data_IF_082599811651
#
_entry.id   IF_082599811651
#
_cell.length_a   1.000
_cell.length_b   1.000
_cell.length_c   1.000
_cell.angle_alpha   90.00
_cell.angle_beta   90.00
_cell.angle_gamma   90.00
#
_symmetry.space_group_name_H-M   'P 1'
#
loop_
_entity.id
_entity.type
_entity.pdbx_description
1 polymer ?
#
# COMPACT_ATOMS: atom_id res chain seq x y z
N UNK A 1 7.38 9.17 -41.33
CA UNK A 1 6.71 7.92 -40.84
C UNK A 1 6.60 8.18 -39.54
N UNK A 2 5.53 7.88 -39.19
CA UNK A 2 4.89 8.03 -37.53
C UNK A 2 5.45 6.61 -37.10
N UNK A 3 6.22 5.97 -36.38
CA UNK A 3 5.94 4.55 -35.23
C UNK A 3 5.24 5.02 -33.78
N UNK A 4 4.00 4.88 -34.43
CA UNK A 4 3.31 4.19 -33.63
C UNK A 4 3.51 3.03 -33.07
N UNK A 5 3.89 3.29 -31.92
CA UNK A 5 4.22 2.66 -30.68
C UNK A 5 2.97 2.25 -29.81
N UNK A 6 1.65 1.53 -30.25
CA UNK A 6 0.72 1.42 -29.53
C UNK A 6 1.58 0.73 -28.59
N UNK A 7 1.62 1.05 -27.08
CA UNK A 7 0.99 0.45 -26.12
C UNK A 7 0.07 -0.02 -25.96
N UNK A 8 0.06 -1.46 -25.91
CA UNK A 8 -1.59 -1.99 -25.37
C UNK A 8 -2.39 -1.36 -24.37
N UNK A 9 -3.29 -0.36 -24.19
CA UNK A 9 -3.51 0.68 -23.52
C UNK A 9 -4.74 -0.39 -22.13
N UNK A 10 -3.63 -0.59 -21.30
CA UNK A 10 -4.05 -0.75 -20.38
C UNK A 10 -4.74 0.45 -19.54
N UNK A 11 -5.69 0.49 -18.31
CA UNK A 11 -6.06 1.13 -17.61
C UNK A 11 -4.87 1.18 -16.31
N UNK A 12 -4.31 2.43 -16.23
CA UNK A 12 -3.02 2.77 -14.88
C UNK A 12 -3.88 3.34 -13.86
N UNK A 13 -3.31 2.63 -12.57
CA UNK A 13 -3.19 3.44 -11.76
C UNK A 13 -1.76 3.68 -11.21
N UNK A 14 -1.39 4.58 -10.21
CA UNK A 14 -0.42 4.56 -9.25
C UNK A 14 -1.16 3.79 -7.83
N UNK A 15 -0.42 2.59 -7.77
CA UNK A 15 -0.61 2.25 -6.52
C UNK A 15 0.09 2.66 -5.09
N UNK A 16 -0.11 3.44 -4.19
CA UNK A 16 0.77 3.91 -3.71
C UNK A 16 0.91 2.62 -2.12
N UNK A 17 2.42 2.81 -2.10
CA UNK A 17 2.86 1.59 -0.72
C UNK A 17 3.50 2.47 0.40
N UNK A 18 3.09 2.38 1.37
CA UNK A 18 3.71 2.91 2.79
C UNK A 18 4.39 1.71 3.86
N UNK A 19 3.99 0.60 3.03
CA UNK A 19 4.48 -0.46 3.80
C UNK A 19 5.72 -1.39 3.44
N UNK A 20 5.44 -2.86 3.22
CA UNK A 20 7.09 -3.69 2.91
C UNK A 20 6.88 -3.06 1.25
N UNK A 21 6.44 -3.28 0.93
CA UNK A 21 5.96 -2.97 -0.86
C UNK A 21 6.65 -1.21 -0.96
N UNK A 22 6.89 -0.47 -0.23
CA UNK A 22 8.14 0.79 -0.41
C UNK A 22 9.03 0.07 -0.91
N UNK A 23 9.92 -1.39 -0.74
CA UNK A 23 11.14 -1.87 -1.23
C UNK A 23 10.38 -2.75 -2.58
N UNK A 24 11.03 -1.84 -3.78
CA UNK A 24 10.68 -2.69 -5.09
C UNK A 24 10.77 -4.39 -5.08
N UNK A 25 11.81 -5.15 -4.59
CA UNK A 25 11.91 -6.17 -4.66
C UNK A 25 10.55 -7.06 -3.95
N UNK A 26 10.37 -6.49 -2.93
CA UNK A 26 9.42 -6.98 -2.60
C UNK A 26 8.07 -6.73 -2.87
N UNK A 27 7.82 -5.58 -3.95
CA UNK A 27 6.46 -5.52 -4.35
C UNK A 27 6.88 -6.47 -5.55
N UNK A 28 7.89 -6.94 -6.23
CA UNK A 28 7.81 -7.94 -7.54
C UNK A 28 7.57 -9.08 -6.99
N UNK A 29 7.59 -9.53 -5.76
CA UNK A 29 7.24 -10.97 -5.08
C UNK A 29 5.84 -11.10 -5.34
N UNK A 30 4.46 -10.17 -4.73
CA UNK A 30 2.98 -9.87 -5.11
C UNK A 30 3.06 -10.00 -6.67
N UNK A 31 3.84 -9.31 -7.95
CA UNK A 31 3.61 -9.21 -9.25
C UNK A 31 4.10 -10.11 -9.91
N UNK A 32 5.10 -11.12 -9.81
CA UNK A 32 5.66 -12.06 -10.13
C UNK A 32 6.36 -13.45 -9.68
N UNK A 33 6.08 -13.40 -8.56
CA UNK A 33 5.29 -14.55 -7.60
C UNK A 33 7.05 -14.38 -6.86
N UNK A 34 7.06 -15.06 -5.38
CA UNK A 34 8.40 -15.50 -4.75
C UNK A 34 8.16 -14.71 -3.20
N UNK A 35 9.41 -14.97 -2.96
CA UNK A 35 9.41 -13.85 -1.50
C UNK A 35 10.50 -13.54 -1.33
N UNK A 36 11.05 -12.06 -0.52
CA UNK A 36 12.19 -11.57 -0.43
C UNK A 36 12.72 -12.41 1.36
N UNK A 37 13.83 -12.27 1.67
CA UNK A 37 14.36 -12.52 2.85
C UNK A 37 13.30 -12.62 3.86
N UNK A 38 13.32 -12.82 5.00
CA UNK A 38 12.56 -12.28 6.33
C UNK A 38 10.98 -12.76 6.12
N UNK A 39 10.62 -12.85 4.80
CA UNK A 39 8.89 -13.78 4.87
C UNK A 39 9.21 -15.01 5.41
N UNK A 40 8.00 -15.31 5.71
CA UNK A 40 7.35 -16.80 6.09
C UNK A 40 6.52 -17.15 5.02
N UNK A 41 5.72 -16.56 4.21
CA UNK A 41 5.05 -16.96 3.26
C UNK A 41 5.23 -16.60 1.77
N UNK A 42 5.24 -17.27 0.79
CA UNK A 42 5.31 -16.80 -0.55
C UNK A 42 4.45 -16.08 -1.05
N UNK A 43 4.65 -15.37 -1.95
CA UNK A 43 3.30 -14.44 -2.83
C UNK A 43 3.58 -15.65 -4.65
N UNK A 44 2.08 -16.02 -4.75
CA UNK A 44 1.82 -16.50 -5.92
C UNK A 44 1.96 -15.29 -7.17
N UNK A 45 1.86 -14.23 -7.33
CA UNK A 45 1.97 -14.05 -8.15
C UNK A 45 1.07 -12.80 -8.76
N UNK A 46 1.16 -12.17 -9.92
CA UNK A 46 -0.20 -11.57 -10.66
C UNK A 46 -0.11 -11.79 -12.02
N UNK A 47 -1.37 -12.01 -12.60
CA UNK A 47 -1.73 -12.21 -13.95
C UNK A 47 -0.90 -11.71 -14.86
N UNK A 48 -0.58 -10.46 -14.65
CA UNK A 48 -0.06 -9.79 -15.28
C UNK A 48 1.81 -9.41 -14.70
N UNK A 49 2.78 -10.10 -15.01
CA UNK A 49 4.03 -10.19 -14.22
C UNK A 49 4.80 -8.89 -14.52
N UNK A 50 4.65 -7.82 -15.61
CA UNK A 50 5.58 -6.97 -15.79
C UNK A 50 5.51 -6.16 -14.38
N UNK A 51 7.24 -5.44 -14.61
CA UNK A 51 7.86 -4.30 -13.69
C UNK A 51 6.55 -3.09 -13.87
N UNK A 52 6.88 -2.23 -12.39
CA UNK A 52 5.96 -1.44 -12.87
C UNK A 52 6.72 -0.27 -13.83
N UNK A 53 5.77 0.43 -14.56
CA UNK A 53 6.47 1.23 -15.54
C UNK A 53 7.04 1.99 -15.37
N UNK A 54 6.73 2.72 -14.19
CA UNK A 54 6.90 3.82 -13.57
C UNK A 54 7.45 4.20 -12.03
N UNK A 55 8.13 4.59 -11.42
CA UNK A 55 8.00 4.41 -9.66
C UNK A 55 8.52 6.19 -9.15
N UNK A 56 7.60 6.91 -8.33
CA UNK A 56 8.36 7.94 -7.50
C UNK A 56 7.62 8.18 -5.97
N UNK A 57 8.36 9.16 -5.58
CA UNK A 57 8.00 9.30 -3.96
C UNK A 57 7.34 10.87 -3.36
N UNK A 58 6.43 10.37 -2.84
CA UNK A 58 5.41 11.34 -2.60
C UNK A 58 5.14 11.32 -1.24
N UNK A 59 5.24 12.75 -0.03
CA UNK A 59 4.78 12.76 0.81
C UNK A 59 3.14 12.83 1.63
N UNK A 60 2.17 12.21 2.24
CA UNK A 60 0.85 12.63 2.74
C UNK A 60 1.00 13.25 3.67
N UNK A 61 -0.39 13.42 4.46
CA UNK A 61 -0.70 13.72 5.41
C UNK A 61 -1.79 12.77 5.91
N UNK A 62 -1.72 11.63 5.51
CA UNK A 62 -2.46 10.50 6.68
C UNK A 62 -1.09 9.48 7.43
N UNK A 63 -1.41 9.45 8.45
CA UNK A 63 -0.55 8.73 9.72
C UNK A 63 -0.36 7.48 9.57
N UNK A 64 0.98 7.30 9.27
CA UNK A 64 1.02 5.31 8.94
C UNK A 64 1.54 5.40 10.46
N UNK A 65 0.81 4.09 10.96
CA UNK A 65 1.23 3.32 12.34
C UNK A 65 1.07 1.65 12.12
N UNK A 66 1.59 0.94 13.48
CA UNK A 66 1.70 -0.46 13.06
C UNK A 66 0.67 -0.90 13.64
N UNK A 67 0.00 -1.85 13.66
CA UNK A 67 -1.38 -2.61 14.36
C UNK A 67 -1.20 -4.09 14.15
N UNK A 68 -1.60 -4.68 15.19
CA UNK A 68 -1.68 -6.27 15.25
C UNK A 68 -0.39 -6.66 15.78
N UNK A 69 -0.23 -7.82 16.05
CA UNK A 69 0.48 -8.60 16.92
C UNK A 69 1.18 -9.89 16.37
N UNK A 70 1.16 -10.25 15.09
CA UNK A 70 1.50 -11.29 14.52
C UNK A 70 1.06 -11.25 13.07
N UNK A 71 1.69 -11.87 12.07
CA UNK A 71 1.63 -11.85 10.62
C UNK A 71 2.31 -13.29 10.35
N UNK A 72 1.17 -14.16 9.44
CA UNK A 72 1.78 -15.25 8.81
C UNK A 72 3.36 -15.01 8.13
N UNK A 73 3.58 -13.68 7.11
CA UNK A 73 4.04 -12.91 6.73
C UNK A 73 5.65 -12.55 7.12
N UNK A 74 5.27 -11.87 7.95
CA UNK A 74 6.79 -11.34 9.18
C UNK A 74 6.55 -11.81 10.67
N UNK A 75 6.23 -12.79 11.09
CA UNK A 75 6.19 -13.38 11.63
C UNK A 75 5.23 -12.52 13.34
N UNK A 76 6.11 -12.41 14.97
CA UNK A 76 5.45 -11.99 15.17
C UNK A 76 5.91 -10.15 15.43
N UNK A 77 5.07 -9.06 15.47
CA UNK A 77 4.90 -7.87 15.24
C UNK A 77 3.98 -7.49 14.55
N UNK A 78 3.77 -6.06 14.59
CA UNK A 78 2.78 -5.21 14.12
C UNK A 78 3.40 -5.10 12.20
N UNK A 79 1.99 -4.73 11.83
CA UNK A 79 2.08 -4.50 9.98
C UNK A 79 1.72 -3.25 9.71
N UNK A 80 1.98 -2.42 8.96
CA UNK A 80 1.53 -1.04 8.52
C UNK A 80 0.79 -0.45 8.34
N UNK A 81 -0.14 0.01 8.58
CA UNK A 81 -1.21 0.59 8.46
C UNK A 81 -1.47 2.38 7.78
N UNK A 82 -2.27 2.89 7.07
CA UNK A 82 -2.35 4.54 7.16
C UNK A 82 -3.72 4.32 7.56
N UNK A 83 -4.10 5.80 8.54
CA UNK A 83 -5.05 6.25 9.01
C UNK A 83 -5.58 6.80 7.61
N UNK A 84 -7.11 6.80 7.29
CA UNK A 84 -7.57 7.05 6.18
C UNK A 84 -7.86 8.63 5.63
N UNK A 85 -7.71 8.99 7.05
CA UNK A 85 -8.05 10.52 7.55
C UNK A 85 -6.56 11.24 7.42
N UNK A 86 -6.56 12.43 6.65
CA UNK A 86 -5.38 13.13 6.42
C UNK A 86 -5.63 14.21 7.96
N UNK A 87 -4.38 14.35 8.46
CA UNK A 87 -4.23 14.94 9.56
C UNK A 87 -2.95 16.34 9.57
N UNK A 88 -3.07 17.02 9.46
CA UNK A 88 -2.45 18.83 9.81
C UNK A 88 -0.84 18.43 10.82
N UNK A 89 0.17 18.57 10.06
CA UNK A 89 1.31 18.56 10.84
C UNK A 89 2.00 16.85 10.67
N UNK A 90 1.36 15.99 10.17
CA UNK A 90 1.72 14.65 9.79
C UNK A 90 2.47 14.49 8.53
N UNK A 91 3.16 13.77 8.25
CA UNK A 91 4.03 13.44 6.84
C UNK A 91 4.42 12.03 6.47
N UNK A 92 3.92 11.54 6.11
CA UNK A 92 4.27 9.74 6.01
C UNK A 92 5.02 9.85 4.44
N UNK A 93 5.78 9.12 4.09
CA UNK A 93 6.34 8.95 2.85
C UNK A 93 5.83 7.57 1.99
N UNK A 94 5.49 7.84 0.88
CA UNK A 94 4.84 6.56 -0.14
C UNK A 94 6.06 6.53 -1.19
N UNK A 95 5.80 4.91 -1.65
CA UNK A 95 6.22 4.83 -2.99
C UNK A 95 5.18 4.78 -3.66
N UNK A 96 5.36 5.68 -4.96
CA UNK A 96 4.37 5.11 -5.82
C UNK A 96 4.83 4.39 -7.09
N UNK A 97 4.01 3.63 -7.82
CA UNK A 97 4.16 2.21 -8.80
C UNK A 97 3.20 2.58 -9.62
N UNK A 98 3.67 2.91 -11.10
CA UNK A 98 2.59 3.10 -12.39
C UNK A 98 2.05 1.63 -12.27
N UNK A 99 1.12 0.70 -12.08
CA UNK A 99 1.22 -0.30 -12.29
C UNK A 99 -0.27 -0.42 -13.08
N UNK A 100 -0.94 -1.74 -14.02
CA UNK A 100 -2.20 -1.68 -14.00
C UNK A 100 -3.45 -2.15 -13.36
N UNK A 101 -4.31 -1.36 -13.87
CA UNK A 101 -5.50 -1.83 -12.58
C UNK A 101 -5.50 -2.94 -12.51
N UNK A 102 -5.58 -4.30 -13.62
CA UNK A 102 -4.90 -5.45 -13.27
C UNK A 102 -4.48 -6.28 -12.14
N UNK A 103 -3.03 -5.57 -12.23
CA UNK A 103 -1.91 -5.24 -11.43
C UNK A 103 -2.51 -5.31 -9.63
N UNK A 104 -3.02 -4.09 -9.66
CA UNK A 104 -3.58 -3.63 -8.43
C UNK A 104 -4.87 -4.26 -8.37
N UNK A 105 -5.70 -4.88 -8.25
CA UNK A 105 -6.82 -5.58 -7.95
C UNK A 105 -5.81 -7.50 -7.99
N UNK A 106 -4.76 -7.96 -8.58
CA UNK A 106 -4.14 -8.80 -8.01
C UNK A 106 -3.66 -8.52 -6.82
N UNK A 107 -2.45 -7.57 -6.70
CA UNK A 107 -2.18 -7.09 -5.31
C UNK A 107 -3.50 -6.83 -4.22
N UNK A 108 -4.42 -6.44 -4.55
CA UNK A 108 -5.32 -6.15 -3.62
C UNK A 108 -6.10 -7.59 -3.10
N UNK A 109 -6.08 -8.32 -3.74
CA UNK A 109 -6.38 -9.74 -3.85
C UNK A 109 -5.91 -10.85 -2.92
N UNK A 110 -4.89 -10.32 -3.19
CA UNK A 110 -3.66 -11.56 -2.46
C UNK A 110 -3.37 -11.13 -1.38
N UNK A 111 -3.02 -9.66 -1.09
CA UNK A 111 -3.34 -9.41 0.25
C UNK A 111 -4.20 -9.32 1.08
N UNK A 112 -5.47 -9.88 0.57
CA UNK A 112 -6.52 -10.08 1.92
C UNK A 112 -6.77 -11.72 1.33
N UNK A 113 -6.01 -12.26 1.38
CA UNK A 113 -5.63 -14.01 0.45
C UNK A 113 -6.81 -14.57 -0.24
N UNK A 114 -7.48 -13.47 -0.69
CA UNK A 114 -8.46 -13.97 -1.90
C UNK A 114 -7.52 -14.34 -3.33
N UNK A 115 -7.92 -15.97 -3.44
CA UNK A 115 -7.25 -16.47 -4.93
C UNK A 115 -8.26 -16.51 -6.06
N UNK A 116 -9.65 -16.30 -5.90
CA UNK A 116 -10.80 -15.91 -6.82
C UNK A 116 -10.33 -15.18 -8.16
N UNK A 117 -9.03 -15.48 -9.06
CA UNK A 117 -8.44 -14.08 -10.05
C UNK A 117 -9.23 -13.98 -11.22
N UNK A 118 -10.57 -14.46 -11.12
CA UNK A 118 -11.51 -14.38 -12.62
C UNK A 118 -12.18 -13.42 -12.69
N UNK A 119 -11.86 -12.43 -11.33
CA UNK A 119 -13.17 -10.75 -11.09
C UNK A 119 -12.32 -10.05 -10.84
N UNK A 120 -12.18 -8.68 -11.73
CA UNK A 120 -11.92 -7.91 -11.02
C UNK A 120 -12.53 -6.43 -10.40
N UNK A 121 -12.38 -6.85 -8.88
CA UNK A 121 -13.16 -6.06 -8.10
C UNK A 121 -13.58 -4.94 -8.25
N UNK A 122 -12.33 -3.92 -8.93
CA UNK A 122 -12.16 -2.86 -9.37
C UNK A 122 -12.26 -2.20 -10.65
N UNK A 123 -13.09 -1.82 -11.40
CA UNK A 123 -13.06 -1.19 -12.95
C UNK A 123 -12.62 0.12 -12.76
N UNK A 124 -12.62 0.50 -13.88
CA UNK A 124 -12.83 2.24 -14.13
C UNK A 124 -13.83 2.67 -13.76
N UNK A 125 -15.17 2.63 -14.03
CA UNK A 125 -16.34 3.11 -13.64
C UNK A 125 -16.50 3.05 -11.63
N UNK A 126 -16.02 2.24 -11.20
CA UNK A 126 -15.78 2.43 -9.74
C UNK A 126 -14.61 3.68 -8.98
N UNK A 127 -13.58 3.61 -10.13
CA UNK A 127 -12.71 4.72 -9.76
C UNK A 127 -13.57 5.91 -9.35
N UNK A 128 -13.78 6.24 -11.05
CA UNK A 128 -14.26 7.76 -11.71
C UNK A 128 -15.70 8.09 -11.00
N UNK A 129 -16.69 7.23 -10.46
CA UNK A 129 -17.67 7.34 -9.68
C UNK A 129 -17.93 8.48 -8.74
N UNK A 130 -16.68 8.00 -8.08
CA UNK A 130 -16.44 8.59 -6.77
C UNK A 130 -16.27 10.45 -6.80
N UNK A 131 -15.66 10.80 -8.30
CA UNK A 131 -15.14 11.90 -8.73
C UNK A 131 -16.61 13.01 -8.64
N UNK A 132 -17.10 13.52 -7.61
CA UNK A 132 -18.42 14.39 -7.53
C UNK A 132 -17.16 15.61 -7.46
N UNK A 133 -17.21 16.48 -7.96
CA UNK A 133 -16.09 17.98 -7.92
C UNK A 133 -16.51 18.72 -6.38
N UNK A 134 -16.70 18.55 -5.61
CA UNK A 134 -17.42 19.15 -4.99
C UNK A 134 -16.68 18.72 -3.11
N UNK A 135 -15.80 17.92 -3.14
CA UNK A 135 -14.90 17.77 -1.74
C UNK A 135 -13.57 17.37 -2.54
N UNK A 136 -12.42 18.00 -2.09
CA UNK A 136 -11.70 17.09 -1.91
C UNK A 136 -10.48 16.25 -1.11
N UNK A 137 -11.63 15.38 -0.67
CA UNK A 137 -12.11 14.54 0.12
C UNK A 137 -11.19 12.92 -0.33
N UNK A 138 -10.80 12.48 1.07
CA UNK A 138 -9.97 11.16 0.49
C UNK A 138 -11.02 10.50 0.17
N UNK A 139 -11.34 9.57 -1.01
CA UNK A 139 -12.36 8.36 -1.18
C UNK A 139 -11.71 6.89 -0.51
N UNK A 140 -12.69 6.69 0.27
CA UNK A 140 -12.66 5.44 0.93
C UNK A 140 -13.47 4.80 0.41
N UNK A 141 -13.53 3.11 0.14
CA UNK A 141 -14.23 2.29 -0.01
C UNK A 141 -13.84 0.95 0.32
N UNK A 142 -14.83 0.63 1.10
CA UNK A 142 -14.23 -1.10 1.80
C UNK A 142 -15.13 -1.80 0.83
N UNK A 143 -14.41 -2.84 0.14
CA UNK A 143 -14.50 -3.67 -0.63
C UNK A 143 -14.24 -5.42 -0.39
N UNK A 144 -13.72 -5.58 1.11
CA UNK A 144 -13.49 -6.52 1.56
C UNK A 144 -13.85 -6.35 2.68
N UNK A 145 -15.04 -7.11 3.23
CA UNK A 145 -15.53 -7.02 4.59
C UNK A 145 -14.59 -7.87 5.83
N UNK A 146 -14.66 -8.01 7.00
CA UNK A 146 -13.47 -8.51 7.91
C UNK A 146 -11.59 -8.62 7.55
N UNK A 147 -11.53 -7.91 6.38
CA UNK A 147 -10.29 -8.21 6.33
C UNK A 147 -9.49 -6.85 6.35
N UNK A 148 -8.11 -7.19 7.15
CA UNK A 148 -7.56 -5.93 7.54
C UNK A 148 -7.19 -4.69 6.62
N UNK A 149 -6.87 -5.17 5.46
CA UNK A 149 -6.31 -4.17 4.03
C UNK A 149 -7.47 -4.32 2.74
N UNK A 150 -8.91 -4.64 3.29
CA UNK A 150 -10.42 -4.64 2.47
C UNK A 150 -10.52 -3.28 2.02
N UNK A 151 -10.37 -2.43 2.57
CA UNK A 151 -10.54 -0.85 1.74
C UNK A 151 -9.46 -0.34 1.35
N UNK A 152 -10.04 0.36 0.17
CA UNK A 152 -9.10 0.90 -0.62
C UNK A 152 -9.41 2.90 -0.45
N UNK A 153 -8.50 3.52 -0.79
CA UNK A 153 -8.26 4.68 -0.71
C UNK A 153 -7.48 5.48 -1.81
N UNK A 154 -8.16 6.31 -2.20
CA UNK A 154 -7.66 7.49 -3.11
C UNK A 154 -7.10 8.65 -2.54
N UNK A 155 -5.79 8.77 -2.70
CA UNK A 155 -5.06 9.59 -2.06
C UNK A 155 -4.69 10.79 -2.78
N UNK A 156 -5.29 10.71 -4.16
CA UNK A 156 -5.20 12.36 -5.15
C UNK A 156 -5.19 11.56 -6.51
N UNK A 157 -4.86 12.56 -7.09
CA UNK A 157 -4.72 12.80 -8.73
C UNK A 157 -3.32 12.76 -9.26
N UNK A 158 -2.28 11.77 -9.74
CA UNK A 158 -1.02 12.20 -10.65
C UNK A 158 -1.02 11.83 -12.07
N UNK A 159 -1.00 13.12 -12.93
CA UNK A 159 -0.65 13.10 -14.25
C UNK A 159 -1.85 12.12 -15.24
N UNK A 160 -3.39 12.74 -14.62
CA UNK A 160 -3.97 12.14 -14.85
C UNK A 160 -4.99 10.58 -14.44
N UNK A 161 -4.15 9.87 -13.69
CA UNK A 161 -3.90 8.78 -13.18
C UNK A 161 -4.15 8.44 -11.45
N UNK A 162 -5.20 7.77 -10.69
CA UNK A 162 -5.47 7.86 -9.75
C UNK A 162 -4.77 7.33 -8.61
N UNK A 163 -3.80 8.24 -7.84
CA UNK A 163 -3.30 7.23 -6.84
C UNK A 163 -4.00 6.37 -5.43
N UNK A 164 -3.66 5.08 -5.73
CA UNK A 164 -4.70 4.45 -5.03
C UNK A 164 -3.90 3.48 -3.41
N UNK A 165 -4.28 3.47 -2.78
CA UNK A 165 -3.70 1.90 -1.53
C UNK A 165 -4.94 1.57 -1.28
N UNK A 166 -4.23 0.66 -0.28
CA UNK A 166 -5.18 -0.19 0.79
C UNK A 166 -4.76 -0.30 1.96
N UNK A 167 -5.81 -0.04 3.14
CA UNK A 167 -5.39 0.39 4.36
C UNK A 167 -6.59 -0.13 5.63
N UNK A 168 -6.71 -0.56 6.56
CA UNK A 168 -8.21 -0.84 7.37
C UNK A 168 -9.03 -0.38 7.15
N UNK A 169 -10.20 -1.02 7.59
CA UNK A 169 -11.47 0.25 7.33
C UNK A 169 -11.83 0.88 8.55
N UNK A 170 -12.54 1.93 8.44
CA UNK A 170 -13.05 2.88 10.19
C UNK A 170 -13.11 2.38 10.99
N UNK A 171 -14.14 1.44 10.96
CA UNK A 171 -14.37 0.33 11.94
C UNK A 171 -12.98 -0.26 12.66
N UNK A 172 -11.95 -0.82 12.10
CA UNK A 172 -11.14 -1.18 12.63
C UNK A 172 -10.18 -0.22 13.24
N UNK A 173 -9.97 0.79 12.17
CA UNK A 173 -9.01 2.13 13.19
C UNK A 173 -9.71 2.81 14.30
N UNK A 174 -11.02 2.69 14.31
CA UNK A 174 -12.02 3.02 15.94
C UNK A 174 -11.28 1.73 17.15
N UNK A 175 -11.40 0.79 16.67
CA UNK A 175 -10.54 -0.82 17.21
C UNK A 175 -9.34 -0.25 17.91
N UNK A 176 -8.91 0.12 16.91
CA UNK A 176 -6.85 0.40 17.59
C UNK A 176 -7.04 1.23 18.71
N UNK A 177 -7.76 2.33 18.24
CA UNK A 177 -7.66 3.64 19.20
C UNK A 177 -8.70 3.67 20.25
N UNK A 178 -9.51 2.52 20.34
CA UNK A 178 -10.15 2.17 21.61
C UNK A 178 -9.38 0.93 22.62
N UNK A 179 -8.32 0.75 21.65
CA UNK A 179 -7.42 -0.61 22.62
C UNK A 179 -7.99 -2.14 22.25
N UNK A 180 -8.92 -1.84 21.03
CA UNK A 180 -9.72 -3.30 20.76
C UNK A 180 -8.82 -4.38 20.21
N UNK A 181 -7.96 -3.33 18.94
CA UNK A 181 -7.13 -4.02 18.36
C UNK A 181 -5.84 -3.33 18.92
N UNK A 182 -4.57 -4.20 18.88
CA UNK A 182 -3.12 -4.21 19.52
C UNK A 182 -2.68 -3.56 18.77
N UNK A 183 -2.12 -2.29 19.00
CA UNK A 183 -1.42 -1.55 18.67
C UNK A 183 0.68 -2.06 18.88
N UNK A 184 1.51 -2.14 17.48
CA UNK A 184 2.31 -3.42 18.18
C UNK A 184 3.49 -2.73 17.17
N UNK A 185 4.28 -2.91 17.61
CA UNK A 185 5.86 -2.19 16.64
C UNK A 185 6.19 -3.62 16.17
N UNK A 186 6.47 -3.15 14.49
CA UNK A 186 7.37 -4.29 13.63
C UNK A 186 8.10 -5.00 14.24
N UNK A 187 8.36 -6.74 13.81
CA UNK A 187 8.90 -7.06 13.76
C UNK A 187 10.81 -6.69 13.14
N UNK A 188 11.62 -6.95 13.37
CA UNK A 188 13.05 -6.82 12.74
C UNK A 188 12.74 -7.12 11.75
N UNK A 189 12.42 -8.18 11.01
CA UNK A 189 12.39 -8.34 9.72
C UNK A 189 11.64 -7.40 8.65
N UNK A 190 10.70 -6.95 9.01
CA UNK A 190 9.53 -6.24 9.02
C UNK A 190 9.80 -5.01 8.77
N UNK A 191 10.80 -4.16 9.53
CA UNK A 191 11.60 -2.81 9.95
C UNK A 191 12.40 -2.76 8.72
N UNK A 192 13.22 -4.19 8.69
CA UNK A 192 14.26 -4.12 7.70
C UNK A 192 13.84 -3.96 6.59
N UNK A 193 13.25 -4.19 5.41
CA UNK A 193 11.92 -4.54 4.83
C UNK A 193 11.32 -3.10 4.52
N UNK A 194 10.91 -2.42 5.49
CA UNK A 194 10.88 -1.34 5.18
C UNK A 194 12.12 -0.12 5.29
N UNK A 195 12.99 -0.18 5.96
CA UNK A 195 14.19 0.76 5.91
C UNK A 195 14.78 0.06 4.75
N UNK A 196 14.56 -0.99 3.86
CA UNK A 196 15.60 -0.66 2.52
C UNK A 196 14.83 -0.32 1.28
N UNK A 197 13.49 0.15 1.84
CA UNK A 197 12.73 0.97 0.32
C UNK A 197 12.62 2.28 0.93
N UNK A 198 12.79 2.69 2.29
CA UNK A 198 13.42 4.04 2.13
C UNK A 198 14.96 4.53 1.87
N UNK A 199 15.81 3.73 1.93
CA UNK A 199 17.20 3.58 1.71
C UNK A 199 17.16 3.45 0.10
N UNK A 200 17.18 2.73 -0.27
CA UNK A 200 16.95 2.32 -2.24
C UNK A 200 16.39 3.51 -2.83
N UNK A 201 14.63 3.68 -2.62
CA UNK A 201 14.03 4.66 -3.01
C UNK A 201 14.32 5.93 -2.83
N UNK A 202 14.28 6.90 -2.09
CA UNK A 202 15.07 8.26 -1.04
C UNK A 202 16.44 8.55 -0.79
N UNK A 203 17.46 7.53 -1.26
CA UNK A 203 18.63 7.62 -0.76
C UNK A 203 18.57 7.95 0.57
N UNK A 204 17.91 7.68 1.52
CA UNK A 204 17.93 7.70 3.02
C UNK A 204 19.27 6.78 3.70
N UNK A 205 20.03 7.42 4.71
CA UNK A 205 20.87 6.85 5.20
C UNK A 205 20.01 5.98 6.23
N UNK A 206 20.95 4.95 6.32
CA UNK A 206 20.17 3.65 7.34
C UNK A 206 19.61 4.34 9.03
N UNK A 207 21.07 4.97 9.35
CA UNK A 207 20.57 5.89 10.34
C UNK A 207 18.91 6.73 10.37
N UNK A 208 18.83 7.57 9.29
CA UNK A 208 17.58 8.39 9.01
C UNK A 208 16.51 7.60 8.84
N UNK A 209 16.73 6.41 7.86
CA UNK A 209 15.25 5.48 7.88
C UNK A 209 14.68 4.51 9.29
N UNK A 210 15.44 4.04 9.97
CA UNK A 210 15.53 3.72 11.09
C UNK A 210 14.67 4.60 12.06
N UNK A 211 15.48 6.23 12.35
CA UNK A 211 15.02 7.24 12.94
C UNK A 211 12.93 7.87 12.50
N UNK A 212 13.22 7.73 11.12
CA UNK A 212 11.91 7.71 10.39
C UNK A 212 10.91 6.95 11.06
N UNK A 213 11.28 5.61 10.93
CA UNK A 213 10.09 4.37 11.01
C UNK A 213 10.21 4.39 12.64
N UNK A 214 11.11 4.91 13.66
CA UNK A 214 10.89 5.04 15.33
C UNK A 214 9.92 5.95 15.97
N UNK A 215 10.12 6.60 14.94
CA UNK A 215 8.76 7.80 15.16
C UNK A 215 7.78 7.18 14.90
N UNK A 216 6.86 6.77 13.68
CA UNK A 216 5.97 6.16 13.59
C UNK A 216 5.48 4.81 14.25
N UNK A 217 6.67 4.14 14.96
CA UNK A 217 6.01 3.90 16.36
C UNK A 217 6.17 4.38 17.62
N UNK A 218 6.38 4.97 17.72
CA UNK A 218 6.03 5.93 18.89
C UNK A 218 4.56 6.69 19.03
N UNK A 219 4.63 7.26 17.59
CA UNK A 219 3.02 7.95 17.37
C UNK A 219 1.76 7.36 17.70
N UNK A 220 1.90 5.88 18.15
CA UNK A 220 0.25 4.92 18.05
C UNK A 220 0.00 5.12 19.27
N UNK A 221 -0.19 6.44 19.76
CA UNK A 221 -1.33 6.23 20.42
C UNK A 221 -2.40 7.58 19.70
N UNK A 222 -2.91 6.29 19.41
CA UNK A 222 -4.52 7.15 18.14
C UNK A 222 -5.34 7.41 19.18
#
# INVERSE_FOLDING_TARGET
MTNNSQLEDGVYVWYASYGSNMWKDRLLCYLQGGQVQGMGTRCVGARNKASPVNTCWLQVENEMFFGHSYTQTWGAGGVAFLDPRPKTGVSTHICLYKITLEQFNDLFLQENRIFDYESNIINEHTLWQSSTPQHASCITRTLIEDSWYGTILQLGVKDGIPILTFTCSDEDLQKFRSGLLPLCPPSEAYLQALARGLIEGLGLTKEDALSYLSHKVRTTQL
#
